data_IF_864134084808
#
_entry.id   IF_864134084808
#
_cell.length_a   1.000
_cell.length_b   1.000
_cell.length_c   1.000
_cell.angle_alpha   90.00
_cell.angle_beta   90.00
_cell.angle_gamma   90.00
#
_symmetry.space_group_name_H-M   'P 1'
#
loop_
_entity.id
_entity.type
_entity.pdbx_description
1 polymer ?
#
# COMPACT_ATOMS: atom_id res chain seq x y z
N UNK A 1 -27.38 32.45 14.67
CA UNK A 1 -26.57 33.47 13.27
C UNK A 1 -27.13 32.19 12.79
N UNK A 2 -27.70 32.37 11.22
CA UNK A 2 -28.14 31.39 10.44
C UNK A 2 -26.61 30.90 9.50
N UNK A 3 -26.24 29.45 9.15
CA UNK A 3 -25.33 29.27 8.52
C UNK A 3 -25.89 29.04 7.21
N UNK A 4 -25.96 29.65 5.82
CA UNK A 4 -25.93 29.56 4.81
C UNK A 4 -25.33 28.00 4.42
N UNK A 5 -26.24 26.81 4.21
CA UNK A 5 -25.51 25.58 3.56
C UNK A 5 -25.41 26.14 1.92
N UNK A 6 -24.77 26.86 1.15
CA UNK A 6 -24.56 26.78 -0.21
C UNK A 6 -23.94 25.53 -0.52
N UNK A 7 -24.31 23.92 -0.19
CA UNK A 7 -23.54 22.83 -1.39
C UNK A 7 -23.83 23.58 -2.76
N UNK A 8 -22.66 23.30 -3.39
CA UNK A 8 -22.09 23.46 -4.72
C UNK A 8 -23.41 22.60 -5.30
N UNK A 9 -23.95 23.35 -6.26
CA UNK A 9 -24.60 22.23 -7.22
C UNK A 9 -24.37 21.75 -8.54
N UNK A 10 -23.04 22.15 -8.15
CA UNK A 10 -22.01 21.98 -9.27
C UNK A 10 -21.22 20.58 -9.03
N UNK A 11 -20.73 20.37 -7.66
CA UNK A 11 -19.99 18.88 -7.67
C UNK A 11 -21.07 17.60 -7.98
N UNK A 12 -22.18 18.04 -7.70
CA UNK A 12 -23.36 16.79 -7.63
C UNK A 12 -24.21 16.42 -9.11
N UNK A 13 -23.55 17.37 -10.01
CA UNK A 13 -23.60 17.15 -11.63
C UNK A 13 -22.60 16.53 -12.18
N UNK A 14 -21.50 16.42 -11.41
CA UNK A 14 -20.39 15.53 -12.21
C UNK A 14 -20.45 14.52 -11.73
N UNK A 15 -21.08 13.91 -10.52
CA UNK A 15 -20.80 12.33 -9.90
C UNK A 15 -22.03 11.65 -10.64
N UNK A 16 -23.06 12.21 -11.57
CA UNK A 16 -24.12 11.91 -12.27
C UNK A 16 -23.35 11.43 -13.18
N UNK A 17 -22.64 12.36 -14.18
CA UNK A 17 -22.38 11.84 -15.28
C UNK A 17 -21.15 10.87 -15.58
N UNK A 18 -20.75 10.33 -14.60
CA UNK A 18 -19.67 9.31 -14.18
C UNK A 18 -20.35 8.04 -14.19
N UNK A 19 -21.56 8.01 -13.72
CA UNK A 19 -22.22 6.88 -13.18
C UNK A 19 -23.25 6.57 -14.61
N UNK A 20 -23.21 6.97 -16.04
CA UNK A 20 -23.98 6.80 -16.94
C UNK A 20 -22.73 5.87 -18.15
N UNK A 21 -21.38 6.11 -17.78
CA UNK A 21 -20.73 5.48 -18.95
C UNK A 21 -20.64 3.88 -18.33
N UNK A 22 -20.89 3.38 -17.62
CA UNK A 22 -20.42 1.89 -17.62
C UNK A 22 -21.22 0.72 -17.70
N UNK A 23 -22.80 1.30 -18.40
CA UNK A 23 -23.60 0.18 -18.33
C UNK A 23 -23.69 -0.18 -19.83
N UNK A 24 -22.93 -0.16 -20.21
CA UNK A 24 -22.90 -0.04 -22.29
C UNK A 24 -21.78 -0.88 -23.06
N UNK A 25 -21.49 -1.77 -22.38
CA UNK A 25 -20.25 -2.82 -22.98
C UNK A 25 -20.46 -4.26 -22.29
N UNK A 26 -21.79 -5.22 -22.36
CA UNK A 26 -22.34 -6.06 -22.52
C UNK A 26 -23.18 -6.86 -23.52
N UNK A 27 -22.36 -6.93 -24.59
CA UNK A 27 -23.05 -7.88 -25.84
C UNK A 27 -22.31 -8.21 -27.05
N UNK A 28 -22.49 -9.65 -26.86
CA UNK A 28 -21.66 -10.40 -28.21
C UNK A 28 -20.10 -10.58 -28.22
N UNK A 29 -19.59 -11.26 -28.79
CA UNK A 29 -19.92 -12.42 -29.35
C UNK A 29 -18.97 -13.67 -28.18
N UNK A 30 -19.56 -15.24 -28.32
CA UNK A 30 -20.41 -16.08 -29.00
C UNK A 30 -19.30 -16.80 -29.87
N UNK A 31 -18.88 -17.65 -29.93
CA UNK A 31 -18.10 -19.01 -30.73
C UNK A 31 -17.21 -19.51 -31.77
N UNK A 32 -16.15 -20.33 -31.19
CA UNK A 32 -15.04 -20.21 -32.19
C UNK A 32 -14.66 -22.02 -31.76
N UNK A 33 -15.01 -22.25 -31.60
CA UNK A 33 -14.23 -24.13 -31.73
C UNK A 33 -13.23 -24.29 -32.91
N UNK A 34 -11.94 -24.41 -32.62
CA UNK A 34 -10.88 -24.49 -33.21
C UNK A 34 -9.83 -25.67 -32.73
N UNK A 35 -10.16 -27.25 -33.10
CA UNK A 35 -8.87 -27.72 -32.92
C UNK A 35 -8.06 -27.42 -33.40
N UNK A 36 -6.64 -27.25 -33.21
CA UNK A 36 -5.70 -27.12 -33.73
C UNK A 36 -4.55 -28.69 -33.20
N UNK A 37 -4.28 -29.67 -33.62
CA UNK A 37 -2.98 -30.96 -32.99
C UNK A 37 -1.87 -30.28 -33.25
N UNK A 38 -1.12 -29.96 -32.73
CA UNK A 38 0.25 -29.92 -33.18
C UNK A 38 1.11 -31.56 -32.62
N UNK A 39 1.45 -31.96 -33.50
CA UNK A 39 2.20 -33.10 -33.73
C UNK A 39 4.00 -33.34 -32.77
N UNK A 40 3.91 -34.62 -31.96
CA UNK A 40 5.27 -34.32 -31.81
C UNK A 40 6.54 -34.08 -32.92
N UNK A 41 7.84 -33.65 -32.57
CA UNK A 41 9.00 -34.09 -33.58
C UNK A 41 10.25 -33.93 -32.35
N UNK A 42 11.27 -34.94 -32.33
CA UNK A 42 12.15 -34.63 -31.52
C UNK A 42 13.89 -34.70 -32.29
N UNK A 43 14.65 -34.67 -31.64
CA UNK A 43 16.28 -34.33 -31.68
C UNK A 43 16.60 -32.70 -32.76
N UNK A 44 17.34 -32.46 -32.32
CA UNK A 44 18.61 -32.67 -31.40
C UNK A 44 19.54 -31.17 -31.51
N UNK A 45 20.77 -31.41 -30.59
CA UNK A 45 20.97 -31.61 -29.32
C UNK A 45 22.84 -31.57 -28.61
N UNK A 46 22.91 -29.99 -28.73
CA UNK A 46 24.29 -29.87 -27.94
C UNK A 46 24.04 -29.23 -26.72
N UNK A 47 24.72 -29.95 -25.47
CA UNK A 47 25.84 -29.89 -25.16
C UNK A 47 26.33 -28.34 -24.09
N UNK A 48 26.06 -28.47 -23.02
CA UNK A 48 26.94 -27.78 -21.99
C UNK A 48 27.59 -29.02 -20.55
N UNK A 49 28.36 -28.58 -20.34
CA UNK A 49 28.38 -29.66 -19.11
C UNK A 49 28.09 -29.80 -17.54
N UNK A 50 28.01 -30.69 -16.84
CA UNK A 50 27.02 -31.39 -15.43
C UNK A 50 28.58 -30.62 -14.62
N UNK A 51 28.10 -30.40 -13.44
CA UNK A 51 28.81 -30.45 -11.76
C UNK A 51 27.84 -29.39 -10.93
N UNK A 52 27.71 -29.99 -9.39
CA UNK A 52 27.62 -30.92 -9.18
C UNK A 52 26.46 -30.72 -7.43
N UNK A 53 25.62 -31.68 -7.34
CA UNK A 53 25.91 -32.84 -6.44
C UNK A 53 25.27 -32.38 -5.12
N UNK A 54 24.81 -33.27 -4.37
CA UNK A 54 24.29 -32.94 -2.99
C UNK A 54 23.32 -32.00 -2.45
N UNK A 55 22.44 -32.12 -1.90
CA UNK A 55 21.48 -33.94 -1.72
C UNK A 55 21.15 -33.44 0.30
N UNK A 56 20.61 -34.35 0.73
CA UNK A 56 19.37 -34.73 1.85
C UNK A 56 18.15 -33.91 1.60
N UNK A 57 16.71 -34.11 1.71
CA UNK A 57 16.51 -35.00 2.56
C UNK A 57 15.74 -35.00 3.97
N UNK A 58 14.54 -34.86 4.36
CA UNK A 58 13.60 -34.98 5.13
C UNK A 58 14.12 -35.08 6.39
N UNK A 59 13.27 -34.20 7.51
CA UNK A 59 12.91 -34.72 8.28
C UNK A 59 11.16 -34.24 8.99
N UNK A 60 10.60 -35.77 8.67
CA UNK A 60 9.38 -35.17 10.01
C UNK A 60 9.41 -35.10 11.66
N UNK A 61 8.60 -34.64 12.32
CA UNK A 61 8.43 -34.79 13.62
C UNK A 61 7.05 -33.94 14.20
N UNK A 62 6.21 -34.34 14.62
CA UNK A 62 4.92 -34.11 15.19
C UNK A 62 5.53 -34.58 16.69
N UNK A 63 4.72 -33.20 17.63
CA UNK A 63 4.82 -33.15 18.91
C UNK A 63 3.73 -32.93 19.69
N UNK A 64 2.20 -33.29 20.04
CA UNK A 64 1.51 -32.85 21.46
C UNK A 64 2.06 -33.10 22.18
N UNK A 65 2.28 -32.59 23.36
CA UNK A 65 2.22 -32.93 24.73
C UNK A 65 1.18 -32.36 25.30
N UNK A 66 0.27 -32.68 25.71
CA UNK A 66 -0.87 -32.43 26.44
C UNK A 66 -0.02 -32.82 28.48
N UNK A 67 -0.34 -31.54 29.05
CA UNK A 67 0.34 -31.77 30.78
C UNK A 67 -0.88 -30.55 31.25
N UNK A 68 -2.00 -31.71 31.85
CA UNK A 68 -2.69 -31.74 33.18
C UNK A 68 -1.70 -31.71 34.15
N UNK A 69 -2.34 -30.79 35.20
CA UNK A 69 -1.96 -31.03 36.30
C UNK A 69 -2.47 -29.47 37.52
N UNK A 70 -3.17 -30.41 38.33
CA UNK A 70 -3.69 -29.81 39.44
C UNK A 70 -3.44 -28.94 40.33
N UNK A 71 -3.65 -28.06 40.80
CA UNK A 71 -3.37 -27.34 42.33
C UNK A 71 -4.08 -26.50 42.82
N UNK A 72 -5.14 -26.51 43.60
CA UNK A 72 -5.51 -25.86 44.52
C UNK A 72 -4.56 -25.40 45.70
N UNK A 73 -4.27 -24.82 46.09
CA UNK A 73 -4.06 -24.38 47.87
C UNK A 73 -5.34 -23.07 47.97
N UNK A 74 -5.71 -22.67 49.19
CA UNK A 74 -6.19 -21.31 49.68
C UNK A 74 -5.15 -20.72 50.67
N UNK A 75 -4.83 -19.40 50.69
CA UNK A 75 -4.35 -18.78 51.49
C UNK A 75 -4.45 -17.23 51.84
N UNK A 76 -6.17 -17.29 52.47
CA UNK A 76 -6.34 -15.95 52.74
C UNK A 76 -5.25 -15.04 53.91
N UNK A 77 -4.54 -13.88 53.13
CA UNK A 77 -4.13 -12.50 53.92
C UNK A 77 -4.41 -11.60 53.92
N UNK A 78 -5.57 -11.01 54.54
CA UNK A 78 -5.42 -10.23 55.44
C UNK A 78 -4.90 -8.66 54.10
N UNK A 79 -5.50 -7.70 53.25
CA UNK A 79 -6.13 -6.31 53.63
C UNK A 79 -4.96 -5.45 54.47
N UNK A 80 -4.48 -4.60 53.87
CA UNK A 80 -3.86 -3.35 54.38
C UNK A 80 -4.18 -2.45 53.30
N UNK A 81 -5.33 -1.52 53.30
CA UNK A 81 -5.42 -0.73 52.03
C UNK A 81 -4.62 0.29 52.12
N UNK A 82 -3.28 0.55 52.32
CA UNK A 82 -3.07 2.03 52.08
C UNK A 82 -2.82 2.38 50.44
N UNK A 83 -3.79 3.41 50.91
CA UNK A 83 -4.29 4.18 49.66
C UNK A 83 -3.38 5.41 49.46
N UNK A 84 -2.29 4.73 48.50
CA UNK A 84 -1.40 6.05 48.24
C UNK A 84 -1.55 6.76 46.97
N UNK A 85 -2.03 8.35 47.13
CA UNK A 85 -2.12 8.94 46.21
C UNK A 85 -1.11 9.08 45.00
N UNK A 86 -1.37 7.90 43.98
CA UNK A 86 -0.58 7.87 43.11
C UNK A 86 -0.64 9.18 41.97
N UNK A 87 0.15 9.98 42.12
CA UNK A 87 0.71 11.33 41.47
C UNK A 87 0.64 10.87 40.08
N UNK A 88 0.08 11.07 39.41
CA UNK A 88 0.04 10.64 37.75
C UNK A 88 0.87 11.66 37.15
N UNK A 89 2.14 11.24 37.13
CA UNK A 89 3.08 12.05 36.25
C UNK A 89 2.78 12.51 34.80
N UNK A 90 2.16 13.46 34.09
CA UNK A 90 1.57 13.54 32.80
C UNK A 90 2.75 13.08 31.88
N UNK A 91 2.78 12.09 31.32
CA UNK A 91 3.62 11.08 30.39
C UNK A 91 3.48 12.42 29.34
N UNK A 92 5.00 13.27 28.39
CA UNK A 92 4.79 13.67 27.03
C UNK A 92 5.57 12.93 26.20
N UNK A 93 4.73 13.29 24.61
CA UNK A 93 5.52 12.69 23.68
C UNK A 93 6.54 13.11 23.29
N UNK A 94 7.60 12.76 23.22
CA UNK A 94 8.69 13.25 22.62
C UNK A 94 8.31 13.99 21.55
N UNK A 95 9.28 14.86 21.33
CA UNK A 95 9.63 15.87 20.45
C UNK A 95 9.83 15.52 19.24
N UNK A 96 10.67 14.70 19.02
CA UNK A 96 11.10 13.59 17.70
C UNK A 96 9.96 13.15 16.96
N UNK A 97 9.03 12.30 17.82
CA UNK A 97 8.10 11.73 17.23
C UNK A 97 7.33 13.06 16.50
N UNK A 98 6.74 13.84 17.07
CA UNK A 98 5.72 15.22 16.94
C UNK A 98 6.65 15.63 15.69
N UNK A 99 7.28 15.68 15.79
CA UNK A 99 8.32 16.69 14.63
C UNK A 99 7.89 15.47 13.01
N UNK A 100 8.37 14.08 13.65
CA UNK A 100 8.39 13.37 12.27
C UNK A 100 6.62 13.22 12.08
N UNK A 101 5.93 12.80 12.50
CA UNK A 101 4.70 13.13 12.43
C UNK A 101 4.09 14.40 11.69
N UNK A 102 4.99 15.25 11.66
CA UNK A 102 4.43 17.19 11.31
C UNK A 102 5.13 17.15 10.16
N UNK A 103 6.30 16.18 9.93
CA UNK A 103 7.03 16.66 8.64
C UNK A 103 5.96 15.29 7.66
N UNK A 104 5.48 14.11 7.99
CA UNK A 104 4.56 13.86 7.50
C UNK A 104 3.60 14.21 6.66
N UNK A 105 2.53 14.99 7.16
CA UNK A 105 1.61 15.63 7.00
C UNK A 105 1.82 17.04 6.27
N UNK A 106 3.23 17.40 6.58
CA UNK A 106 3.40 18.50 5.44
C UNK A 106 3.70 18.22 3.69
N UNK A 107 4.26 16.54 3.77
CA UNK A 107 4.29 15.69 2.78
C UNK A 107 3.13 15.78 2.19
N UNK A 108 2.34 15.22 2.93
CA UNK A 108 0.89 15.11 2.55
C UNK A 108 -0.29 15.94 2.12
N UNK A 109 -0.07 17.18 2.51
CA UNK A 109 -0.94 18.51 2.41
C UNK A 109 -0.33 18.80 0.75
N UNK A 110 0.98 18.95 1.03
CA UNK A 110 1.87 19.47 -0.37
C UNK A 110 1.73 18.38 -1.63
N UNK A 111 1.02 17.12 -1.42
CA UNK A 111 0.20 16.47 -2.29
C UNK A 111 2.06 15.26 -2.84
N UNK A 112 3.08 15.16 -1.75
CA UNK A 112 4.10 14.49 -2.12
C UNK A 112 4.17 13.42 -1.19
N UNK A 113 2.98 12.41 -1.98
CA UNK A 113 2.44 10.62 -1.27
C UNK A 113 4.01 10.08 -1.31
N UNK A 114 4.71 9.90 -2.05
CA UNK A 114 5.57 8.97 -2.01
C UNK A 114 6.72 9.30 -0.62
N UNK A 115 7.26 10.83 -0.59
CA UNK A 115 7.71 11.59 0.39
C UNK A 115 6.45 11.24 1.53
N UNK A 116 5.45 11.09 2.06
CA UNK A 116 4.82 11.16 3.33
C UNK A 116 4.74 9.86 3.63
N UNK A 117 4.78 8.90 2.68
CA UNK A 117 4.97 7.10 2.67
C UNK A 117 5.85 6.85 3.32
N UNK A 118 7.15 7.34 3.09
CA UNK A 118 8.33 7.44 3.34
C UNK A 118 8.34 7.89 4.57
N UNK A 119 7.96 9.09 5.07
CA UNK A 119 7.71 9.99 6.78
C UNK A 119 6.67 9.34 7.61
N UNK A 120 5.93 8.83 7.75
CA UNK A 120 4.70 8.28 8.16
C UNK A 120 5.60 6.57 8.14
N UNK A 121 5.88 6.60 7.99
CA UNK A 121 6.65 5.29 7.89
C UNK A 121 7.55 5.17 9.18
N UNK A 122 8.36 6.36 9.02
CA UNK A 122 10.34 6.25 10.05
C UNK A 122 8.89 7.08 11.16
N UNK A 123 7.97 8.26 11.09
CA UNK A 123 7.29 8.45 12.44
C UNK A 123 6.14 6.79 13.09
N UNK A 124 5.86 6.52 12.37
CA UNK A 124 5.73 4.69 13.00
C UNK A 124 6.62 4.01 13.81
N UNK A 125 7.86 3.77 12.84
CA UNK A 125 8.96 2.85 13.49
C UNK A 125 9.38 4.02 15.07
N UNK A 126 9.79 5.43 14.81
CA UNK A 126 9.51 5.95 16.36
C UNK A 126 8.59 6.00 17.27
N UNK A 127 7.12 5.83 16.78
CA UNK A 127 6.47 5.49 17.81
C UNK A 127 6.67 4.19 18.46
N UNK A 128 7.03 3.05 17.68
CA UNK A 128 6.49 1.43 17.99
C UNK A 128 7.81 1.66 18.95
N UNK A 129 9.14 1.94 18.79
CA UNK A 129 10.56 2.07 19.07
C UNK A 129 10.38 3.12 20.05
N UNK A 130 9.70 3.69 20.69
CA UNK A 130 9.54 4.64 22.01
C UNK A 130 9.27 3.96 23.14
N UNK A 131 9.65 4.69 24.37
CA UNK A 131 9.33 4.49 25.45
C UNK A 131 7.57 4.95 26.38
N UNK A 132 7.35 5.09 25.43
CA UNK A 132 5.77 5.53 25.60
C UNK A 132 4.64 4.78 26.42
N UNK A 133 4.10 4.72 27.29
CA UNK A 133 2.42 4.12 27.67
C UNK A 133 1.87 3.57 26.11
N UNK A 134 1.28 1.92 26.07
CA UNK A 134 0.85 1.30 25.13
C UNK A 134 -0.39 2.08 24.20
N UNK A 135 -1.08 2.61 25.39
CA UNK A 135 -2.72 3.71 25.09
C UNK A 135 -1.92 4.82 24.22
N UNK A 136 -1.31 5.42 24.73
CA UNK A 136 -0.40 6.91 23.72
C UNK A 136 0.29 6.17 22.36
N UNK A 137 0.95 5.01 22.81
CA UNK A 137 1.24 4.54 21.27
C UNK A 137 -0.01 4.13 19.93
N UNK A 138 -0.95 3.71 20.84
CA UNK A 138 -2.40 3.64 19.89
C UNK A 138 -2.76 4.29 19.46
N UNK A 139 -3.38 5.68 20.28
CA UNK A 139 -3.52 6.65 20.05
C UNK A 139 -2.82 7.56 18.82
N UNK A 140 -1.33 7.53 18.88
CA UNK A 140 -0.33 7.98 17.78
C UNK A 140 -0.36 7.13 16.36
N UNK A 141 -0.79 6.31 16.53
CA UNK A 141 -0.28 5.29 15.56
C UNK A 141 -2.27 5.30 14.75
N UNK A 142 -2.81 5.48 15.61
CA UNK A 142 -4.46 5.31 14.52
C UNK A 142 -4.47 7.02 14.23
N UNK A 143 -4.06 8.04 15.14
CA UNK A 143 -3.84 9.61 14.43
C UNK A 143 -3.24 9.52 13.13
N UNK A 144 -2.10 8.66 12.65
CA UNK A 144 -1.42 9.09 11.13
C UNK A 144 -2.15 7.56 10.39
N UNK A 145 -2.76 6.99 10.53
CA UNK A 145 -2.99 5.50 9.84
C UNK A 145 -3.95 6.19 8.41
N UNK A 146 -5.10 7.04 8.37
CA UNK A 146 -5.69 7.85 7.64
C UNK A 146 -4.88 7.96 6.44
N UNK A 147 -4.35 9.14 6.52
CA UNK A 147 -3.64 9.73 5.86
C UNK A 147 -1.94 8.81 5.20
N UNK A 148 -1.93 8.18 5.87
CA UNK A 148 -0.89 6.75 5.53
C UNK A 148 -1.25 5.79 4.82
N UNK A 149 -2.37 5.13 4.71
CA UNK A 149 -2.89 4.24 3.93
C UNK A 149 -3.16 5.41 2.53
N UNK A 150 -3.56 6.63 3.09
CA UNK A 150 -4.21 7.16 1.91
C UNK A 150 -3.00 7.65 0.72
N UNK A 151 -1.88 8.11 0.95
CA UNK A 151 -0.55 8.15 0.74
C UNK A 151 0.08 6.71 -0.12
N UNK A 152 -0.80 5.85 0.70
CA UNK A 152 0.47 4.53 0.25
C UNK A 152 -1.33 4.15 -1.03
N UNK A 153 -2.22 4.15 -1.20
CA UNK A 153 -2.85 3.62 -2.00
C UNK A 153 -2.90 4.80 -3.54
N UNK A 154 -2.84 5.85 -3.27
CA UNK A 154 -2.50 6.96 -4.18
C UNK A 154 -1.09 6.29 -5.14
N UNK A 155 -0.37 6.15 -4.38
CA UNK A 155 1.34 6.03 -4.80
C UNK A 155 1.12 4.68 -5.68
N UNK A 156 0.74 3.66 -5.17
CA UNK A 156 0.52 2.46 -5.18
C UNK A 156 -0.37 2.19 -7.32
N UNK A 157 -1.89 3.10 -7.13
CA UNK A 157 -2.46 3.11 -8.47
C UNK A 157 -1.51 4.08 -9.40
N UNK A 158 -0.97 5.34 -8.81
CA UNK A 158 -0.20 5.80 -9.96
C UNK A 158 1.04 5.16 -10.31
N UNK A 159 1.88 4.28 -9.70
CA UNK A 159 2.73 3.06 -10.08
C UNK A 159 2.08 2.28 -11.07
N UNK A 160 1.08 1.76 -10.39
CA UNK A 160 0.66 0.38 -11.52
C UNK A 160 0.63 1.12 -12.72
N UNK A 161 -0.10 2.27 -12.91
CA UNK A 161 -0.42 2.53 -14.58
C UNK A 161 0.87 3.21 -14.60
N UNK A 162 1.50 3.47 -14.55
CA UNK A 162 3.15 4.08 -14.76
C UNK A 162 3.90 2.23 -15.61
N UNK A 163 3.58 1.62 -14.57
CA UNK A 163 4.32 0.34 -14.70
C UNK A 163 4.14 -0.47 -16.16
N UNK A 164 2.24 -0.53 -16.42
CA UNK A 164 1.55 -0.05 -17.45
C UNK A 164 2.09 0.08 -18.81
N UNK A 165 2.09 1.99 -18.64
CA UNK A 165 2.84 2.55 -19.48
C UNK A 165 4.09 1.88 -20.05
N UNK A 166 5.29 1.58 -18.84
CA UNK A 166 6.38 1.09 -19.51
C UNK A 166 6.42 -0.08 -20.55
N UNK A 167 5.11 -1.27 -19.83
CA UNK A 167 5.20 -2.45 -20.68
C UNK A 167 4.62 -1.91 -22.06
N UNK A 168 3.31 -1.22 -22.51
CA UNK A 168 2.88 -0.66 -23.53
C UNK A 168 3.99 -0.09 -24.55
N UNK A 169 4.41 0.78 -24.19
CA UNK A 169 6.23 1.76 -24.66
C UNK A 169 6.65 0.77 -25.37
N UNK A 170 7.21 -0.94 -24.30
CA UNK A 170 8.13 -1.62 -24.88
C UNK A 170 7.60 -2.65 -25.87
N UNK A 171 6.58 -2.70 -26.00
CA UNK A 171 5.45 -3.40 -27.07
C UNK A 171 5.50 -2.54 -28.17
N UNK A 172 5.77 -1.15 -28.11
CA UNK A 172 5.75 0.07 -29.27
C UNK A 172 4.39 0.77 -29.50
N UNK A 173 3.18 0.22 -28.26
CA UNK A 173 2.35 0.74 -28.37
C UNK A 173 2.02 2.43 -27.52
N UNK A 174 2.34 2.80 -28.36
CA UNK A 174 3.24 4.57 -27.54
C UNK A 174 1.90 5.40 -27.29
N UNK A 175 0.77 5.47 -27.95
CA UNK A 175 -0.61 5.94 -28.03
C UNK A 175 -1.20 5.39 -26.51
N UNK A 176 -1.18 4.13 -26.02
CA UNK A 176 -1.85 3.55 -25.05
C UNK A 176 -0.38 3.95 -23.87
N UNK A 177 0.10 4.10 -24.13
CA UNK A 177 1.59 4.39 -23.17
C UNK A 177 1.64 5.67 -22.56
N UNK A 178 1.17 6.79 -23.22
CA UNK A 178 0.96 8.35 -23.05
C UNK A 178 -0.34 8.13 -22.80
N UNK A 179 -1.40 7.57 -22.59
CA UNK A 179 -3.07 7.22 -22.19
C UNK A 179 -2.55 6.50 -20.29
N UNK A 180 -1.84 6.18 -20.23
CA UNK A 180 -1.43 5.67 -18.92
C UNK A 180 -0.96 6.05 -18.38
N UNK A 181 0.47 7.23 -18.75
CA UNK A 181 1.15 7.91 -18.02
C UNK A 181 0.30 9.13 -17.63
N UNK A 182 -0.60 9.64 -18.20
CA UNK A 182 -1.92 10.59 -18.06
C UNK A 182 -2.83 10.18 -16.79
N UNK A 183 -3.24 8.43 -16.71
CA UNK A 183 -3.91 8.16 -15.91
C UNK A 183 -3.21 8.40 -14.60
N UNK A 184 -1.99 8.05 -14.80
CA UNK A 184 -0.91 7.99 -13.25
C UNK A 184 -0.99 9.60 -12.64
N UNK A 185 -0.58 10.59 -13.60
CA UNK A 185 -0.84 12.42 -13.47
C UNK A 185 -1.79 12.52 -13.01
N UNK A 186 -3.00 11.75 -13.43
CA UNK A 186 -3.88 12.12 -12.96
C UNK A 186 -4.13 11.84 -11.80
N UNK A 187 -3.80 11.28 -10.71
CA UNK A 187 -4.04 10.57 -9.48
C UNK A 187 -2.98 11.04 -8.53
N UNK A 188 -1.89 11.34 -9.17
CA UNK A 188 -0.56 11.96 -8.32
C UNK A 188 0.14 12.79 -9.70
N UNK A 189 -0.47 14.00 -9.05
CA UNK A 189 0.18 15.02 -10.33
C UNK A 189 1.86 15.27 -10.09
N UNK A 190 2.34 14.95 -8.88
CA UNK A 190 3.85 15.37 -8.84
C UNK A 190 4.77 14.05 -8.65
N UNK A 191 4.08 12.77 -9.34
CA UNK A 191 4.58 11.71 -9.54
C UNK A 191 6.03 11.78 -10.70
N UNK A 192 7.30 12.39 -10.36
CA UNK A 192 8.32 12.69 -11.20
C UNK A 192 8.51 11.18 -11.99
N UNK A 193 8.01 10.38 -11.47
CA UNK A 193 9.03 9.41 -12.97
C UNK A 193 7.88 9.28 -14.28
N UNK A 194 6.49 9.28 -13.80
CA UNK A 194 5.41 9.45 -15.04
C UNK A 194 5.56 10.25 -15.73
N UNK A 195 6.15 12.06 -15.08
CA UNK A 195 6.26 12.82 -15.88
C UNK A 195 7.81 12.74 -16.86
N UNK A 196 8.54 12.50 -16.50
CA UNK A 196 9.71 11.98 -17.08
C UNK A 196 9.80 11.34 -18.11
N UNK A 197 8.87 10.11 -18.04
CA UNK A 197 8.20 9.01 -19.36
C UNK A 197 7.76 9.89 -19.84
N UNK A 198 6.36 10.51 -19.93
CA UNK A 198 5.93 11.52 -20.28
C UNK A 198 6.41 12.31 -21.64
N UNK A 199 7.12 12.75 -21.10
CA UNK A 199 8.17 14.12 -21.42
C UNK A 199 9.10 13.27 -22.04
N UNK A 200 9.54 12.21 -22.26
CA UNK A 200 10.58 11.20 -23.00
C UNK A 200 9.80 10.70 -24.14
N UNK A 201 8.89 10.46 -24.16
CA UNK A 201 7.81 9.66 -24.83
C UNK A 201 7.11 10.65 -26.10
N UNK A 202 6.67 11.67 -25.29
CA UNK A 202 6.17 12.60 -26.18
C UNK A 202 7.29 13.63 -27.41
N UNK A 203 8.33 13.29 -26.50
CA UNK A 203 9.81 13.94 -27.68
C UNK A 203 10.38 12.86 -28.58
N UNK A 204 9.92 11.72 -28.44
CA UNK A 204 10.36 10.19 -29.15
C UNK A 204 9.03 10.49 -30.61
N UNK A 205 7.80 10.63 -30.16
CA UNK A 205 6.66 10.79 -30.93
C UNK A 205 6.54 12.38 -31.80
N UNK A 206 7.75 13.17 -31.37
CA UNK A 206 7.14 14.29 -31.89
C UNK A 206 6.21 15.48 -32.00
N UNK A 207 5.45 15.14 -30.56
CA UNK A 207 4.19 15.86 -29.78
C UNK A 207 4.68 16.65 -28.81
N UNK A 208 5.64 17.70 -28.87
CA UNK A 208 6.26 18.44 -28.34
C UNK A 208 6.61 19.75 -29.19
#
# INVERSE_FOLDING_TARGET
MKISRKTNLITMIIIAAVLAAVLAFSGGCRSGDGQISQESTTEQGAAIEETGEAGSEEKEAAAEEDIQSSGQEETESQEIVETAEEVEEEVKVPQEITVKIKEADDCFEDGLYAEAVKEYRDAKRAIEDSELPEDMKEELLAGIDENYQEALNITEIARNHHSNAMTLDYENRKEEAIAELKAALAIYPKYQAAIDALDSLEALMGLK
#
